data_IF_286215205906
#
_entry.id   IF_286215205906
#
_cell.length_a   1.000
_cell.length_b   1.000
_cell.length_c   1.000
_cell.angle_alpha   90.00
_cell.angle_beta   90.00
_cell.angle_gamma   90.00
#
_symmetry.space_group_name_H-M   'P 1'
#
loop_
_entity.id
_entity.type
_entity.pdbx_description
1 polymer ?
#
# COMPACT_ATOMS: atom_id res chain seq x y z
N UNK A 1 -11.55 25.23 -17.38
CA UNK A 1 -10.95 25.40 -16.31
C UNK A 1 -11.89 25.64 -15.04
N UNK A 2 -11.58 24.27 -14.34
CA UNK A 2 -12.32 23.79 -13.65
C UNK A 2 -12.30 24.43 -11.98
N UNK A 3 -12.69 25.91 -12.29
CA UNK A 3 -13.38 26.89 -11.33
C UNK A 3 -11.99 27.01 -10.52
N UNK A 4 -10.91 26.49 -10.40
CA UNK A 4 -9.80 26.76 -9.21
C UNK A 4 -9.76 28.50 -9.23
N UNK A 5 -9.35 29.13 -8.56
CA UNK A 5 -9.28 30.52 -7.24
C UNK A 5 -7.80 30.42 -6.88
N UNK A 6 -7.29 31.71 -6.99
CA UNK A 6 -6.08 32.15 -6.78
C UNK A 6 -5.66 32.31 -5.37
N UNK A 7 -6.83 32.44 -4.66
CA UNK A 7 -6.84 32.54 -3.03
C UNK A 7 -8.36 32.33 -2.32
N UNK A 8 -7.97 32.40 -1.07
CA UNK A 8 -9.37 31.94 -0.51
C UNK A 8 -10.54 32.46 -0.74
N UNK A 9 -10.17 34.22 -0.62
CA UNK A 9 -11.18 35.05 -0.71
C UNK A 9 -12.52 35.23 -2.36
N UNK A 10 -10.74 34.78 -3.28
CA UNK A 10 -11.39 34.93 -4.38
C UNK A 10 -12.07 33.58 -4.46
N UNK A 11 -11.90 32.35 -3.79
CA UNK A 11 -12.69 31.19 -3.80
C UNK A 11 -13.77 31.55 -3.22
N UNK A 12 -13.87 31.86 -2.28
CA UNK A 12 -15.26 32.24 -1.20
C UNK A 12 -16.21 32.91 -2.34
N UNK A 13 -15.55 34.13 -2.87
CA UNK A 13 -16.65 34.94 -4.16
C UNK A 13 -17.29 34.05 -5.37
N UNK A 14 -16.06 32.86 -5.71
CA UNK A 14 -16.52 31.70 -6.54
C UNK A 14 -17.70 30.90 -6.25
N UNK A 15 -17.80 30.50 -4.95
CA UNK A 15 -18.17 29.23 -4.11
C UNK A 15 -20.13 30.14 -3.85
N UNK A 16 -19.74 31.83 -3.51
CA UNK A 16 -21.06 32.98 -3.27
C UNK A 16 -21.59 32.58 -4.81
N UNK A 17 -20.87 33.02 -5.95
CA UNK A 17 -21.97 33.40 -7.30
C UNK A 17 -22.50 31.87 -7.97
N UNK A 18 -22.24 30.29 -7.12
CA UNK A 18 -22.53 29.40 -7.45
C UNK A 18 -21.96 28.85 -8.06
N UNK A 19 -21.28 27.68 -8.52
CA UNK A 19 -20.55 26.70 -9.24
C UNK A 19 -21.70 26.08 -10.23
N UNK A 20 -21.22 25.90 -11.71
CA UNK A 20 -21.90 25.12 -13.02
C UNK A 20 -21.64 23.86 -12.35
N UNK A 21 -23.16 23.08 -12.26
CA UNK A 21 -23.72 21.65 -11.61
C UNK A 21 -22.78 21.24 -12.86
N UNK A 22 -22.18 19.97 -12.38
CA UNK A 22 -21.73 18.54 -13.19
C UNK A 22 -22.99 17.89 -14.21
N UNK A 23 -22.98 18.00 -15.19
CA UNK A 23 -23.89 16.99 -16.05
C UNK A 23 -23.59 15.81 -15.78
N UNK A 24 -24.92 15.20 -14.95
CA UNK A 24 -25.13 14.04 -14.69
C UNK A 24 -24.85 12.77 -15.75
N UNK A 25 -24.08 12.36 -15.69
CA UNK A 25 -23.23 11.00 -16.41
C UNK A 25 -22.13 11.33 -16.27
N UNK A 26 -21.43 12.48 -16.49
CA UNK A 26 -19.81 13.28 -16.32
C UNK A 26 -19.05 12.55 -15.79
N UNK A 27 -19.60 12.21 -14.48
CA UNK A 27 -18.99 11.47 -12.93
C UNK A 27 -18.78 9.99 -13.68
N UNK A 28 -19.95 9.75 -14.27
CA UNK A 28 -19.76 8.17 -14.29
C UNK A 28 -19.15 7.31 -15.63
N UNK A 29 -18.75 8.73 -16.79
CA UNK A 29 -17.96 8.32 -17.84
C UNK A 29 -16.57 8.38 -17.15
N UNK A 30 -16.13 9.11 -16.66
CA UNK A 30 -14.58 9.14 -15.99
C UNK A 30 -14.19 7.77 -15.26
N UNK A 31 -15.61 7.06 -14.52
CA UNK A 31 -15.28 5.86 -14.03
C UNK A 31 -14.90 4.97 -14.69
N UNK A 32 -15.87 4.62 -15.98
CA UNK A 32 -15.89 3.92 -17.35
C UNK A 32 -14.46 3.31 -17.72
N UNK A 33 -13.45 4.80 -17.72
CA UNK A 33 -12.44 5.67 -18.36
C UNK A 33 -11.41 5.22 -17.10
N UNK A 34 -11.57 4.02 -15.69
CA UNK A 34 -10.99 3.46 -15.40
C UNK A 34 -10.96 1.94 -15.37
N UNK A 35 -10.22 1.51 -16.42
CA UNK A 35 -11.10 0.12 -16.70
C UNK A 35 -9.46 -1.18 -15.27
N UNK A 36 -8.96 -0.25 -14.66
CA UNK A 36 -8.47 -1.21 -13.51
C UNK A 36 -9.57 -0.76 -12.45
N UNK A 37 -10.55 -0.35 -12.12
CA UNK A 37 -11.75 -0.22 -11.31
C UNK A 37 -12.76 -1.43 -11.22
N UNK A 38 -12.89 -1.85 -12.84
CA UNK A 38 -14.15 -2.69 -13.01
C UNK A 38 -13.68 -4.15 -12.40
N UNK A 39 -12.32 -4.62 -12.14
CA UNK A 39 -12.50 -5.48 -11.35
C UNK A 39 -13.17 -5.74 -9.59
N UNK A 40 -12.89 -4.81 -9.31
CA UNK A 40 -13.24 -4.42 -7.95
C UNK A 40 -12.53 -4.63 -7.10
N UNK A 41 -11.59 -4.95 -7.23
CA UNK A 41 -10.21 -5.42 -6.22
C UNK A 41 -10.13 -4.24 -5.07
N UNK A 42 -9.58 -2.81 -5.52
CA UNK A 42 -9.96 -1.81 -4.60
C UNK A 42 -10.91 -1.43 -3.52
N UNK A 43 -11.93 -1.91 -3.93
CA UNK A 43 -13.39 -1.96 -2.87
C UNK A 43 -13.55 -2.50 -1.99
N UNK A 44 -13.14 -4.38 -3.01
CA UNK A 44 -13.26 -5.22 -1.84
C UNK A 44 -12.07 -5.53 -0.83
N UNK A 45 -10.99 -4.66 -1.24
CA UNK A 45 -9.65 -4.49 -0.28
C UNK A 45 -10.25 -3.48 0.56
N UNK A 46 -10.66 -2.71 0.24
CA UNK A 46 -10.80 -1.53 1.23
C UNK A 46 -12.26 -1.85 2.21
N UNK A 47 -13.22 -2.00 1.03
CA UNK A 47 -13.83 -2.87 2.53
C UNK A 47 -13.41 -3.84 3.61
N UNK A 48 -12.75 -4.59 3.21
CA UNK A 48 -12.25 -5.73 3.85
C UNK A 48 -11.09 -5.34 4.69
N UNK A 49 -10.25 -4.13 5.01
CA UNK A 49 -9.12 -3.95 5.66
C UNK A 49 -9.20 -4.17 7.16
N UNK A 50 -10.09 -4.20 7.86
CA UNK A 50 -10.35 -4.68 9.42
C UNK A 50 -9.94 -6.27 9.09
N UNK A 51 -10.45 -6.63 8.15
CA UNK A 51 -10.54 -8.06 8.48
C UNK A 51 -8.98 -8.72 8.28
N UNK A 52 -8.57 -7.92 6.96
CA UNK A 52 -7.49 -8.47 6.45
C UNK A 52 -6.48 -8.26 7.75
N UNK A 53 -6.74 -6.98 8.22
CA UNK A 53 -5.49 -6.55 9.41
C UNK A 53 -5.35 -7.80 10.88
N UNK A 54 -6.74 -7.91 10.75
CA UNK A 54 -7.12 -8.81 12.19
C UNK A 54 -6.83 -10.14 11.61
N UNK A 55 -7.03 -10.70 10.46
CA UNK A 55 -6.64 -12.42 9.89
C UNK A 55 -4.72 -12.41 9.88
N UNK A 56 -4.59 -11.31 9.24
CA UNK A 56 -3.06 -11.32 8.67
C UNK A 56 -1.95 -11.10 11.07
N UNK A 57 -2.49 -10.27 11.33
CA UNK A 57 -2.31 -10.83 12.66
C UNK A 57 -1.98 -11.99 13.50
N UNK A 58 -3.56 -12.71 13.39
CA UNK A 58 -3.97 -14.45 14.02
C UNK A 58 -2.78 -14.62 13.07
N UNK A 59 -2.49 -14.81 12.20
CA UNK A 59 -1.84 -15.74 11.09
C UNK A 59 -0.16 -15.44 11.63
N UNK A 60 0.48 -14.07 11.81
CA UNK A 60 1.62 -13.84 12.17
C UNK A 60 1.71 -14.61 13.58
N UNK A 61 0.88 -14.08 14.78
CA UNK A 61 1.21 -15.12 16.21
C UNK A 61 1.27 -15.78 15.96
N UNK A 62 0.62 -16.83 15.17
CA UNK A 62 0.77 -18.06 14.71
C UNK A 62 2.20 -18.41 14.18
N UNK A 63 2.72 -17.96 13.25
CA UNK A 63 4.26 -18.20 12.19
C UNK A 63 5.13 -17.47 13.03
N UNK A 64 4.91 -16.35 14.04
CA UNK A 64 5.99 -15.74 14.66
C UNK A 64 5.99 -16.23 16.47
N UNK A 65 6.36 -16.98 16.81
CA UNK A 65 6.57 -17.83 18.07
C UNK A 65 6.79 -16.05 19.51
N UNK A 66 7.97 -15.11 18.86
CA UNK A 66 8.43 -14.07 19.92
C UNK A 66 7.12 -13.23 19.47
N UNK A 67 6.14 -13.19 18.62
CA UNK A 67 4.90 -12.27 19.09
C UNK A 67 3.83 -13.06 20.21
N UNK A 68 4.00 -14.02 20.55
CA UNK A 68 2.96 -14.25 21.78
C UNK A 68 3.79 -13.90 23.06
N UNK A 69 5.18 -12.96 23.39
CA UNK A 69 5.88 -12.37 23.93
C UNK A 69 5.81 -11.09 24.21
N UNK A 70 4.57 -10.52 22.93
CA UNK A 70 4.58 -8.85 22.45
C UNK A 70 3.80 -8.62 23.96
N UNK A 71 3.66 -7.31 24.47
CA UNK A 71 3.36 -6.23 25.12
C UNK A 71 1.93 -6.31 23.81
N UNK A 72 0.60 -5.52 24.93
CA UNK A 72 -0.36 -4.95 24.29
C UNK A 72 0.22 -4.16 22.96
N UNK A 73 0.53 -2.38 23.75
CA UNK A 73 1.08 -1.91 22.95
C UNK A 73 2.37 -2.13 21.94
N UNK A 74 2.94 -3.38 21.90
CA UNK A 74 3.15 -3.48 20.79
C UNK A 74 3.00 -4.44 19.42
N UNK A 75 1.52 -5.14 20.39
CA UNK A 75 0.77 -5.83 19.26
C UNK A 75 -0.03 -5.09 18.17
N UNK A 76 -0.34 -3.76 18.86
CA UNK A 76 -1.14 -2.35 18.11
C UNK A 76 -0.40 -1.60 17.31
N UNK A 77 0.70 -1.52 17.55
CA UNK A 77 1.70 -1.07 16.65
C UNK A 77 1.84 -1.80 15.23
N UNK A 78 1.75 -3.13 15.70
CA UNK A 78 2.13 -4.12 14.56
C UNK A 78 0.85 -4.35 13.80
N UNK A 79 -0.59 -3.90 14.23
CA UNK A 79 -1.67 -3.77 13.84
C UNK A 79 -1.34 -2.66 12.77
N UNK A 80 -0.93 -1.35 13.11
CA UNK A 80 -1.22 -0.23 12.89
C UNK A 80 -0.14 -0.12 11.48
N UNK A 81 0.90 -0.89 11.66
CA UNK A 81 1.83 -1.03 10.94
C UNK A 81 0.82 -2.37 9.46
N UNK A 82 0.76 -3.29 9.61
CA UNK A 82 -0.74 -4.01 8.93
C UNK A 82 -1.65 -2.88 8.45
N UNK A 83 -2.13 -2.14 9.44
CA UNK A 83 -3.09 -1.17 8.45
C UNK A 83 -2.80 0.07 7.66
N UNK A 84 -1.49 -0.38 7.68
CA UNK A 84 -0.50 0.78 6.71
C UNK A 84 -0.66 -0.01 5.49
N UNK A 85 -0.07 -1.04 5.64
CA UNK A 85 0.26 -1.92 4.08
C UNK A 85 -0.81 -1.98 3.64
N UNK A 86 -2.27 -2.36 4.25
CA UNK A 86 -3.64 -2.13 3.28
C UNK A 86 -3.72 -0.99 2.77
N UNK A 87 -3.54 0.25 3.43
CA UNK A 87 -3.88 1.58 3.12
C UNK A 87 -3.16 1.82 2.06
N UNK A 88 -1.73 1.64 1.98
CA UNK A 88 -1.35 1.30 0.49
C UNK A 88 -1.09 0.90 -0.25
N UNK A 89 -1.98 -0.55 -0.23
CA UNK A 89 -2.37 -1.43 -1.49
C UNK A 89 -3.28 -0.35 -2.05
N UNK A 90 -4.28 -0.50 -1.26
CA UNK A 90 -5.48 0.23 -1.71
C UNK A 90 -5.21 1.36 -2.04
N UNK A 91 -4.22 1.93 -2.54
CA UNK A 91 -3.81 3.41 -2.78
C UNK A 91 -2.97 2.95 -3.96
N UNK A 92 -2.68 2.34 -4.30
CA UNK A 92 -1.73 1.47 -5.76
C UNK A 92 -3.00 0.91 -6.34
N UNK A 93 -4.02 0.05 -5.77
CA UNK A 93 -4.73 -0.26 -6.47
C UNK A 93 -5.86 0.38 -7.54
N UNK A 94 -5.89 1.48 -6.54
CA UNK A 94 -6.73 2.78 -6.77
C UNK A 94 -6.03 3.43 -7.91
N UNK A 95 -5.05 3.95 -8.31
CA UNK A 95 -4.18 4.82 -9.18
C UNK A 95 -3.67 3.87 -10.05
N UNK A 96 -4.02 2.63 -10.05
CA UNK A 96 -3.44 1.56 -10.99
C UNK A 96 -1.42 1.56 -11.03
N UNK A 97 -1.03 2.16 -9.77
CA UNK A 97 0.68 2.74 -9.79
C UNK A 97 1.12 1.63 -8.64
N UNK A 98 1.97 0.77 -8.50
CA UNK A 98 2.44 0.02 -8.46
C UNK A 98 3.51 0.35 -7.12
N UNK A 99 4.12 1.87 -7.93
CA UNK A 99 4.91 2.23 -7.14
C UNK A 99 4.63 3.08 -5.76
N UNK A 100 3.49 3.06 -5.87
CA UNK A 100 2.81 3.70 -4.66
C UNK A 100 2.96 2.79 -3.36
N UNK A 101 2.86 1.54 -3.95
CA UNK A 101 2.86 0.68 -2.60
C UNK A 101 4.07 0.02 -2.09
N UNK A 102 4.76 -0.24 -3.65
CA UNK A 102 6.66 -0.55 -3.23
C UNK A 102 7.59 0.74 -2.70
N UNK A 103 7.26 1.87 -3.28
CA UNK A 103 7.68 2.84 -2.49
C UNK A 103 7.67 2.92 -0.96
N UNK A 104 6.58 2.89 -0.59
CA UNK A 104 6.33 3.16 1.08
C UNK A 104 6.80 1.88 1.57
N UNK A 105 6.57 0.82 1.20
CA UNK A 105 7.91 -0.52 1.38
C UNK A 105 9.21 -0.10 1.68
N UNK A 106 9.78 0.29 0.74
CA UNK A 106 11.13 1.06 0.24
C UNK A 106 11.35 1.64 1.41
N UNK A 107 10.88 2.72 1.47
CA UNK A 107 10.85 4.00 2.66
C UNK A 107 10.80 3.58 4.38
N UNK A 108 9.73 2.41 4.37
CA UNK A 108 9.25 1.98 5.32
C UNK A 108 10.27 0.79 6.32
N UNK A 109 11.19 0.28 4.92
CA UNK A 109 12.46 -0.48 4.92
C UNK A 109 13.60 0.56 5.83
N UNK A 110 13.66 1.97 5.12
CA UNK A 110 14.60 2.65 5.68
C UNK A 110 14.46 3.18 6.82
N UNK A 111 13.47 3.28 7.49
CA UNK A 111 13.21 3.52 8.84
C UNK A 111 13.50 2.31 9.82
N UNK A 112 13.05 1.12 9.34
CA UNK A 112 13.15 -0.35 10.10
C UNK A 112 15.11 0.09 10.43
N UNK A 113 15.31 0.12 9.25
CA UNK A 113 17.15 0.01 9.30
C UNK A 113 17.63 0.55 10.58
N UNK A 114 16.75 2.03 10.20
CA UNK A 114 17.52 3.22 10.66
C UNK A 114 17.60 2.94 12.37
N UNK A 115 16.39 2.15 12.79
CA UNK A 115 16.15 1.77 14.20
C UNK A 115 16.68 0.20 14.77
N UNK A 116 17.43 -0.02 13.89
CA UNK A 116 18.12 -1.39 13.57
C UNK A 116 17.69 -2.72 13.56
N UNK A 117 15.96 -2.36 13.05
CA UNK A 117 15.34 -3.55 12.89
C UNK A 117 15.73 -3.90 11.21
N UNK A 118 15.52 -4.98 10.99
CA UNK A 118 16.07 -5.59 9.49
C UNK A 118 14.53 -5.32 8.71
N UNK A 119 14.69 -5.04 7.58
CA UNK A 119 13.29 -4.89 6.71
C UNK A 119 12.68 -5.60 6.70
N UNK A 120 13.96 -7.09 6.13
CA UNK A 120 12.71 -8.58 6.10
C UNK A 120 11.92 -8.88 7.35
N UNK A 121 11.46 -8.55 8.42
CA UNK A 121 10.70 -8.55 9.31
C UNK A 121 9.07 -8.71 8.61
N UNK A 122 8.84 -7.57 7.78
CA UNK A 122 7.99 -7.25 7.07
C UNK A 122 7.26 -8.36 6.22
N UNK A 123 8.44 -9.66 5.77
CA UNK A 123 8.34 -10.27 4.87
C UNK A 123 6.93 -11.41 5.29
N UNK A 124 6.90 -11.78 6.36
CA UNK A 124 5.37 -12.65 6.76
C UNK A 124 4.46 -12.70 6.57
N UNK A 125 4.63 -10.82 6.76
CA UNK A 125 2.87 -9.99 6.68
C UNK A 125 2.12 -9.97 5.34
N UNK A 126 3.28 -9.50 4.49
CA UNK A 126 3.10 -9.57 2.85
C UNK A 126 3.12 -10.82 2.93
N UNK A 127 3.52 -11.90 2.56
CA UNK A 127 3.25 -13.33 2.59
C UNK A 127 1.79 -13.91 3.21
N UNK A 128 1.37 -13.66 4.61
CA UNK A 128 0.04 -13.61 4.65
C UNK A 128 -1.04 -13.03 3.66
N UNK A 129 -0.62 -11.95 3.60
CA UNK A 129 -1.83 -11.35 2.82
C UNK A 129 -1.56 -11.60 1.41
N UNK A 130 -0.70 -12.03 0.89
CA UNK A 130 -1.07 -13.13 -0.65
C UNK A 130 -2.10 -13.77 -0.27
N UNK A 131 -1.59 -15.26 0.94
CA UNK A 131 -2.73 -16.09 1.26
C UNK A 131 -4.19 -15.53 1.33
N UNK A 132 -4.36 -14.40 1.73
CA UNK A 132 -5.53 -14.36 2.28
C UNK A 132 -6.19 -13.40 1.03
N UNK A 133 -5.38 -12.80 0.03
CA UNK A 133 -5.60 -11.85 -1.83
C UNK A 133 -5.52 -13.10 -2.58
N UNK A 134 -5.20 -14.10 -2.59
CA UNK A 134 -4.99 -15.27 -3.49
C UNK A 134 -6.00 -15.29 -5.20
N UNK A 135 -7.22 -14.79 -4.61
CA UNK A 135 -8.47 -14.54 -5.60
C UNK A 135 -8.21 -12.92 -6.16
N UNK A 136 -7.45 -12.13 -5.83
CA UNK A 136 -6.88 -11.19 -6.44
C UNK A 136 -5.64 -10.84 -7.15
N UNK A 137 -5.96 -10.92 -8.27
CA UNK A 137 -4.66 -11.01 -9.57
C UNK A 137 -3.49 -9.63 -8.68
N UNK A 138 -3.90 -8.61 -9.30
CA UNK A 138 -3.65 -7.41 -8.81
C UNK A 138 -3.33 -7.33 -7.74
N UNK A 139 -3.82 -7.23 -6.37
CA UNK A 139 -3.44 -7.52 -5.54
C UNK A 139 -2.26 -8.11 -4.72
N UNK A 140 -2.09 -9.13 -5.88
CA UNK A 140 -0.89 -10.72 -5.73
C UNK A 140 0.16 -9.56 -6.09
N UNK A 141 -0.07 -9.60 -7.78
CA UNK A 141 1.37 -8.62 -8.63
C UNK A 141 2.07 -7.72 -7.27
N UNK A 142 0.86 -6.60 -6.86
CA UNK A 142 1.84 -5.54 -6.07
C UNK A 142 2.61 -5.98 -4.54
N UNK A 143 1.94 -6.80 -4.23
CA UNK A 143 2.52 -7.44 -2.89
C UNK A 143 3.92 -8.39 -3.24
N UNK A 144 3.30 -9.18 -4.67
CA UNK A 144 4.53 -9.88 -4.93
C UNK A 144 6.09 -8.62 -5.43
N UNK A 145 5.45 -7.34 -5.94
CA UNK A 145 6.85 -6.88 -6.23
C UNK A 145 7.06 -5.89 -4.97
N UNK A 146 6.62 -5.90 -4.34
CA UNK A 146 6.70 -5.33 -2.52
C UNK A 146 7.57 -6.23 -1.80
N UNK A 147 7.55 -7.56 -2.04
CA UNK A 147 8.32 -8.52 -1.37
C UNK A 147 10.12 -8.52 -2.12
N UNK A 148 9.69 -8.71 -3.52
CA UNK A 148 10.91 -8.01 -4.21
C UNK A 148 12.02 -6.92 -3.90
N UNK A 149 11.00 -6.22 -3.56
CA UNK A 149 12.11 -4.43 -3.30
C UNK A 149 12.60 -5.06 -1.76
N UNK A 150 11.82 -5.49 -0.43
CA UNK A 150 12.71 -5.90 0.45
C UNK A 150 13.33 -6.65 0.45
N UNK A 151 13.42 -8.02 -0.29
CA UNK A 151 14.46 -8.95 -0.66
C UNK A 151 15.79 -8.23 -1.74
N UNK A 152 15.71 -7.67 -2.22
CA UNK A 152 16.29 -6.88 -3.40
C UNK A 152 17.09 -6.09 -1.80
N UNK A 153 16.94 -5.23 -0.69
CA UNK A 153 17.59 -5.11 0.54
C UNK A 153 18.25 -5.87 1.23
N UNK A 154 17.52 -7.11 1.07
CA UNK A 154 18.96 -7.40 2.25
C UNK A 154 20.06 -8.67 1.33
N UNK A 155 20.03 -8.80 -0.13
CA UNK A 155 21.13 -8.94 -0.80
C UNK A 155 22.20 -8.69 -0.52
N UNK A 156 23.66 -9.21 -0.61
CA UNK A 156 24.43 -8.70 -0.08
C UNK A 156 25.11 -7.83 -1.65
N UNK A 157 25.63 -6.74 -1.61
CA UNK A 157 26.08 -5.90 -2.52
C UNK A 157 26.95 -7.06 -3.57
N UNK A 158 26.36 -7.45 -4.48
CA UNK A 158 27.46 -7.83 -4.95
C UNK A 158 28.17 -7.04 -6.31
N UNK A 159 29.10 -7.62 -5.38
CA UNK A 159 30.73 -6.68 -5.88
C UNK A 159 31.19 -7.25 -6.80
N UNK A 160 31.76 -6.52 -7.73
CA UNK A 160 31.96 -7.04 -9.01
C UNK A 160 33.43 -7.74 -9.32
N UNK A 161 33.73 -8.74 -9.33
CA UNK A 161 35.18 -9.54 -9.09
C UNK A 161 35.91 -8.33 -9.90
N UNK A 162 37.24 -8.42 -9.26
CA UNK A 162 38.39 -7.61 -9.61
C UNK A 162 39.12 -8.78 -10.42
N UNK A 163 38.35 -8.67 -11.99
CA UNK A 163 39.54 -9.14 -12.78
C UNK A 163 39.37 -10.45 -13.92
N UNK A 164 37.85 -9.83 -14.56
CA UNK A 164 37.84 -11.10 -15.51
C UNK A 164 38.14 -10.67 -16.73
N UNK A 165 39.04 -11.95 -17.55
CA UNK A 165 40.31 -11.63 -18.34
C UNK A 165 38.98 -11.00 -19.88
N UNK A 166 39.15 -10.13 -20.69
CA UNK A 166 38.84 -10.29 -21.98
C UNK A 166 38.32 -11.11 -23.50
#
# INVERSE_FOLDING_TARGET
ADAWAPDARAAADLLARGLPRPVPGAIRQRVDDLPHLIDQEYSLVLRGKRQLVRDTLAGLEERLPAMRAYTEAQRERTAEDVAHIVDFLSCALYADDSHLFTGFLDWTGDILEARRVPARVLDPGLALLQDLLKDFPRSLDFLTRGRAVLAARTAPARVPEPGAPA
#
